data_IF_024432926695
#
_entry.id   IF_024432926695
#
_cell.length_a   1.000
_cell.length_b   1.000
_cell.length_c   1.000
_cell.angle_alpha   90.00
_cell.angle_beta   90.00
_cell.angle_gamma   90.00
#
_symmetry.space_group_name_H-M   'P 1'
#
loop_
_entity.id
_entity.type
_entity.pdbx_description
1 polymer ?
#
# COMPACT_ATOMS: atom_id res chain seq x y z
N UNK A 1 45.83 -1.69 -17.35
CA UNK A 1 46.79 -2.07 -16.79
C UNK A 1 45.80 -2.41 -15.56
N UNK A 2 46.13 -4.38 -15.42
CA UNK A 2 45.48 -4.67 -14.40
C UNK A 2 44.92 -3.81 -12.82
N UNK A 3 44.07 -3.19 -12.81
CA UNK A 3 43.71 -2.36 -11.47
C UNK A 3 43.92 -3.44 -10.67
N UNK A 4 44.85 -3.58 -9.81
CA UNK A 4 45.11 -4.12 -8.44
C UNK A 4 45.95 -2.95 -7.37
N UNK A 5 44.44 -2.56 -6.74
CA UNK A 5 44.32 -2.18 -5.80
C UNK A 5 44.88 -3.63 -3.97
N UNK A 6 45.41 -2.75 -3.22
CA UNK A 6 46.08 -3.94 -2.10
C UNK A 6 44.79 -3.77 -1.29
N UNK A 7 43.53 -3.02 -1.80
CA UNK A 7 42.67 -2.92 -0.69
C UNK A 7 41.38 -4.00 -1.01
N UNK A 8 41.29 -4.68 0.08
CA UNK A 8 39.82 -5.41 -0.48
C UNK A 8 38.14 -5.23 -0.11
N UNK A 9 37.12 -5.66 -0.71
CA UNK A 9 35.93 -5.54 -0.10
C UNK A 9 35.31 -3.96 -0.62
N UNK A 10 34.77 -3.46 0.05
CA UNK A 10 34.15 -2.41 0.00
C UNK A 10 35.16 -1.20 -0.09
N UNK A 11 36.29 -1.34 0.64
CA UNK A 11 37.43 -0.39 0.88
C UNK A 11 37.85 0.13 -0.96
N UNK A 12 38.13 -1.25 -1.49
CA UNK A 12 38.51 -1.57 -2.74
C UNK A 12 37.40 -1.17 -3.99
N UNK A 13 36.19 -1.18 -3.40
CA UNK A 13 34.80 -0.44 -4.09
C UNK A 13 35.50 1.07 -4.23
N UNK A 14 35.36 1.82 -3.28
CA UNK A 14 35.20 2.94 -2.86
C UNK A 14 36.86 3.24 -3.55
N UNK A 15 37.90 2.64 -3.54
CA UNK A 15 38.87 3.06 -4.35
C UNK A 15 39.07 2.88 -5.76
N UNK A 16 38.25 2.28 -6.54
CA UNK A 16 37.71 1.95 -7.80
C UNK A 16 36.48 3.49 -7.60
N UNK A 17 35.86 3.97 -7.25
CA UNK A 17 35.09 5.06 -7.60
C UNK A 17 35.85 6.26 -7.60
N UNK A 18 36.64 6.78 -6.59
CA UNK A 18 37.55 7.63 -6.47
C UNK A 18 38.80 7.88 -7.65
N UNK A 19 38.79 6.89 -8.84
CA UNK A 19 39.59 6.64 -9.76
C UNK A 19 38.94 6.51 -10.90
N UNK A 20 38.24 5.70 -11.00
CA UNK A 20 37.29 5.80 -12.47
C UNK A 20 35.92 6.13 -12.30
N UNK A 21 35.11 6.06 -11.63
CA UNK A 21 34.00 7.18 -11.60
C UNK A 21 34.04 8.61 -11.48
N UNK A 22 33.28 9.06 -12.68
CA UNK A 22 33.09 9.93 -12.80
C UNK A 22 31.51 10.77 -12.74
N UNK A 23 31.26 11.52 -11.39
CA UNK A 23 29.66 11.64 -11.28
C UNK A 23 28.96 12.26 -12.56
N UNK A 24 28.10 11.82 -13.36
CA UNK A 24 27.15 12.38 -14.15
C UNK A 24 26.75 13.53 -14.40
N UNK A 25 26.11 13.77 -12.94
CA UNK A 25 24.99 15.43 -12.68
C UNK A 25 24.62 15.48 -11.10
N UNK A 26 24.34 16.46 -10.76
CA UNK A 26 23.89 16.87 -9.44
C UNK A 26 25.18 17.10 -8.13
N UNK A 27 25.20 16.87 -7.50
CA UNK A 27 26.75 16.88 -6.35
C UNK A 27 26.96 16.55 -6.62
N UNK A 28 28.14 16.89 -6.84
CA UNK A 28 29.64 16.90 -7.20
C UNK A 28 29.68 16.20 -8.72
N UNK A 29 29.25 16.56 -9.36
CA UNK A 29 29.16 16.25 -10.98
C UNK A 29 30.78 16.62 -11.83
N UNK A 30 30.77 16.51 -12.87
CA UNK A 30 32.11 16.44 -13.42
C UNK A 30 33.56 16.12 -12.56
N UNK A 31 33.07 15.68 -11.36
CA UNK A 31 34.11 15.25 -10.29
C UNK A 31 34.10 13.80 -9.89
N UNK A 32 35.35 12.62 -9.29
CA UNK A 32 35.43 11.82 -8.58
C UNK A 32 34.21 11.23 -7.58
N UNK A 33 33.66 10.47 -8.07
CA UNK A 33 32.67 9.60 -6.99
C UNK A 33 33.68 9.28 -5.44
N UNK A 34 33.06 10.17 -4.49
CA UNK A 34 33.17 9.63 -3.05
C UNK A 34 32.44 9.34 -2.43
N UNK A 35 32.21 7.90 -2.25
CA UNK A 35 31.37 7.47 -1.60
C UNK A 35 31.67 8.52 -0.25
N UNK A 36 30.60 8.54 0.51
CA UNK A 36 30.51 8.46 2.27
C UNK A 36 30.35 7.84 3.12
N UNK A 37 30.46 7.68 3.77
CA UNK A 37 30.81 6.72 5.18
C UNK A 37 29.68 5.47 5.28
N UNK A 38 28.56 6.09 4.85
CA UNK A 38 27.35 5.45 5.43
C UNK A 38 27.15 4.58 3.48
N UNK A 39 27.57 4.83 2.69
CA UNK A 39 26.98 4.05 1.68
C UNK A 39 28.54 3.11 0.84
N UNK A 40 29.21 3.53 1.78
CA UNK A 40 30.51 2.17 1.68
C UNK A 40 30.38 1.73 2.94
N UNK A 41 29.53 1.73 4.12
CA UNK A 41 29.43 0.48 4.93
C UNK A 41 27.63 -0.44 4.51
N UNK A 42 26.94 0.48 3.66
CA UNK A 42 25.69 -0.66 3.11
C UNK A 42 26.49 -1.64 2.38
N UNK A 43 27.42 -0.74 1.34
CA UNK A 43 27.97 -1.89 0.25
C UNK A 43 29.02 -2.89 0.66
N UNK A 44 29.33 -2.40 1.73
CA UNK A 44 30.57 -3.57 2.98
C UNK A 44 29.62 -4.62 3.58
N UNK A 45 28.41 -4.43 3.77
CA UNK A 45 27.49 -5.16 4.62
C UNK A 45 27.34 -6.47 3.68
N UNK A 46 27.72 -6.33 2.11
CA UNK A 46 27.86 -7.70 1.18
C UNK A 46 29.04 -7.52 0.71
N UNK A 47 30.18 -7.08 0.41
CA UNK A 47 31.24 -6.86 0.34
C UNK A 47 32.21 -7.27 0.80
N UNK A 48 32.64 -6.86 1.95
CA UNK A 48 32.75 -7.20 3.62
C UNK A 48 32.83 -8.55 4.13
N UNK A 49 31.58 -9.22 3.85
CA UNK A 49 31.32 -10.69 4.36
C UNK A 49 31.28 -11.42 3.97
N UNK A 50 31.75 -12.91 4.66
CA UNK A 50 32.92 -13.77 4.66
C UNK A 50 31.96 -14.75 4.97
N UNK A 51 30.93 -15.82 4.55
CA UNK A 51 30.36 -15.91 3.13
C UNK A 51 30.23 -14.34 2.82
N UNK A 52 30.00 -14.06 1.06
CA UNK A 52 29.26 -13.10 1.06
C UNK A 52 27.70 -13.63 0.37
N UNK A 53 26.90 -12.74 1.27
CA UNK A 53 25.47 -13.24 1.56
C UNK A 53 24.91 -13.29 -0.27
N UNK A 54 23.97 -13.93 -0.41
CA UNK A 54 23.24 -14.47 -1.44
C UNK A 54 21.86 -13.33 -1.64
N UNK A 55 21.67 -12.54 -1.05
CA UNK A 55 20.55 -11.72 -0.73
C UNK A 55 20.34 -10.98 0.00
N UNK A 56 20.71 -9.19 -0.30
CA UNK A 56 20.79 -8.05 0.32
C UNK A 56 19.25 -7.36 0.34
N UNK A 57 18.59 -6.97 1.49
CA UNK A 57 17.49 -6.11 1.51
C UNK A 57 18.18 -4.58 1.72
N UNK A 58 17.95 -3.75 1.38
CA UNK A 58 18.29 -2.12 1.15
C UNK A 58 17.02 -1.22 1.69
N UNK A 59 16.36 -0.89 2.38
CA UNK A 59 15.70 0.14 3.05
C UNK A 59 16.28 1.26 2.92
N UNK A 60 15.67 2.70 2.28
CA UNK A 60 16.12 3.54 2.64
C UNK A 60 15.36 4.48 2.00
N UNK A 61 15.61 6.11 2.14
CA UNK A 61 14.23 7.22 1.46
C UNK A 61 14.37 7.47 0.23
N UNK A 62 14.41 8.46 -0.89
CA UNK A 62 13.99 8.76 -1.70
C UNK A 62 15.01 10.23 -1.88
N UNK A 63 16.02 10.19 -2.90
CA UNK A 63 16.67 11.41 -2.56
C UNK A 63 18.38 10.70 -1.99
N UNK A 64 19.06 9.30 -1.43
CA UNK A 64 19.52 9.08 -0.76
C UNK A 64 20.61 8.59 -1.71
N UNK A 65 20.82 8.64 -3.12
CA UNK A 65 21.30 8.49 -4.62
C UNK A 65 21.77 7.20 -4.64
N UNK A 66 20.44 6.03 -4.26
CA UNK A 66 20.58 4.64 -4.47
C UNK A 66 20.95 4.69 -5.86
N UNK A 67 20.40 5.14 -7.25
CA UNK A 67 20.74 4.70 -8.51
C UNK A 67 21.83 4.53 -8.94
N UNK A 68 22.70 5.74 -8.38
CA UNK A 68 24.06 6.27 -8.52
C UNK A 68 24.80 5.19 -7.68
N UNK A 69 24.81 4.77 -6.44
CA UNK A 69 25.16 3.77 -6.04
C UNK A 69 25.85 2.33 -6.30
N UNK A 70 24.36 2.09 -7.25
CA UNK A 70 24.12 0.53 -7.64
C UNK A 70 24.90 0.59 -8.80
N UNK A 71 24.31 1.75 -9.90
CA UNK A 71 25.20 2.16 -11.25
C UNK A 71 26.68 1.85 -10.75
N UNK A 72 27.05 2.46 -9.76
CA UNK A 72 29.09 2.50 -9.77
C UNK A 72 29.15 1.10 -8.71
N UNK A 73 28.01 0.37 -8.62
CA UNK A 73 28.58 -1.18 -7.56
C UNK A 73 28.89 -1.81 -9.27
N UNK A 74 27.85 -1.81 -9.93
CA UNK A 74 27.50 -2.63 -11.24
C UNK A 74 28.41 -2.84 -12.24
N UNK A 75 29.28 -1.23 -12.04
CA UNK A 75 30.62 -0.81 -13.12
C UNK A 75 31.51 -1.20 -12.49
N UNK A 76 31.61 -1.52 -10.87
CA UNK A 76 32.98 -1.95 -10.50
C UNK A 76 33.00 -4.00 -10.57
N UNK A 77 31.58 -3.70 -10.74
CA UNK A 77 32.01 -5.59 -10.42
C UNK A 77 31.66 -6.04 -12.24
N UNK A 78 31.38 -5.07 -13.41
CA UNK A 78 31.68 -5.38 -14.63
C UNK A 78 32.99 -4.80 -15.13
N UNK A 79 33.30 -4.28 -14.91
CA UNK A 79 34.75 -4.27 -14.90
C UNK A 79 36.16 -5.05 -14.24
N UNK A 80 35.89 -5.16 -12.97
CA UNK A 80 36.81 -5.88 -11.62
C UNK A 80 36.44 -6.96 -11.20
N UNK A 81 35.14 -7.93 -11.45
CA UNK A 81 34.56 -9.35 -11.68
C UNK A 81 35.39 -9.94 -12.17
N UNK A 82 35.16 -11.29 -12.36
CA UNK A 82 35.43 -12.39 -12.79
C UNK A 82 35.32 -12.51 -15.11
N UNK A 83 35.97 -13.27 -14.93
CA UNK A 83 35.67 -14.33 -16.34
C UNK A 83 33.58 -14.03 -17.01
N UNK A 84 33.11 -13.94 -17.74
CA UNK A 84 31.30 -13.51 -17.86
C UNK A 84 30.83 -13.08 -16.60
N UNK A 85 31.18 -12.12 -16.13
CA UNK A 85 30.64 -11.45 -15.45
C UNK A 85 29.46 -10.76 -15.56
N UNK A 86 28.28 -11.22 -15.40
CA UNK A 86 26.71 -10.01 -15.68
C UNK A 86 25.87 -9.60 -14.60
N UNK A 87 26.22 -8.22 -14.69
CA UNK A 87 25.36 -7.14 -14.08
C UNK A 87 24.07 -7.17 -14.45
N UNK A 88 22.77 -7.60 -13.83
CA UNK A 88 21.33 -7.34 -14.27
C UNK A 88 20.77 -6.33 -13.17
N UNK A 89 20.52 -5.00 -13.56
CA UNK A 89 19.39 -4.15 -13.05
C UNK A 89 18.39 -4.49 -13.72
N UNK A 90 17.24 -4.46 -12.56
CA UNK A 90 15.72 -5.18 -12.74
C UNK A 90 14.94 -3.75 -11.88
N UNK A 91 14.31 -3.14 -12.81
CA UNK A 91 13.31 -2.39 -12.00
C UNK A 91 11.95 -2.18 -12.45
N UNK A 92 10.89 -1.97 -11.60
CA UNK A 92 9.71 -2.00 -12.10
C UNK A 92 9.04 -1.46 -13.43
N UNK A 93 9.55 -0.61 -13.76
CA UNK A 93 9.26 -0.40 -15.46
C UNK A 93 10.51 -0.36 -16.19
N UNK A 94 10.78 0.14 -17.70
CA UNK A 94 11.86 0.28 -18.75
C UNK A 94 12.11 1.59 -18.33
N UNK A 95 11.17 2.50 -18.05
CA UNK A 95 11.87 4.20 -18.03
C UNK A 95 13.00 4.06 -16.86
N UNK A 96 12.39 3.08 -15.58
CA UNK A 96 13.23 3.23 -14.48
C UNK A 96 14.31 2.66 -14.63
N UNK A 97 14.60 1.00 -15.36
CA UNK A 97 15.76 0.87 -16.08
C UNK A 97 16.49 1.55 -16.50
N UNK A 98 16.16 2.12 -17.58
CA UNK A 98 16.57 3.02 -18.36
C UNK A 98 17.55 4.69 -17.60
N UNK A 99 17.33 4.68 -16.18
CA UNK A 99 17.50 5.52 -15.39
C UNK A 99 18.93 4.86 -14.45
N UNK A 100 19.11 3.80 -14.60
CA UNK A 100 20.47 3.30 -13.91
C UNK A 100 21.53 3.10 -14.99
N UNK A 101 20.84 2.06 -15.92
CA UNK A 101 21.53 2.04 -17.37
C UNK A 101 22.24 3.66 -17.97
N UNK A 102 21.41 4.45 -17.85
CA UNK A 102 21.74 6.07 -18.50
C UNK A 102 23.13 6.56 -17.21
N UNK A 103 23.23 6.23 -15.88
CA UNK A 103 23.94 6.55 -15.29
C UNK A 103 25.15 5.65 -15.55
N UNK A 104 25.29 4.35 -15.64
CA UNK A 104 26.10 3.86 -16.20
C UNK A 104 26.89 3.65 -16.74
N UNK A 105 25.66 4.15 -18.07
CA UNK A 105 26.64 4.81 -19.51
C UNK A 105 27.51 5.92 -19.27
N UNK A 106 26.82 7.31 -18.30
CA UNK A 106 27.42 8.10 -18.50
C UNK A 106 28.43 7.98 -18.35
N UNK A 107 28.60 6.98 -16.77
CA UNK A 107 30.22 7.35 -15.74
C UNK A 107 31.05 6.54 -16.67
N UNK A 108 30.55 5.43 -17.64
CA UNK A 108 31.52 4.60 -18.34
C UNK A 108 32.13 6.03 -19.35
N UNK A 109 31.43 6.91 -20.15
CA UNK A 109 31.42 7.98 -21.12
C UNK A 109 32.33 8.85 -20.51
N UNK A 110 32.00 9.26 -19.38
CA UNK A 110 33.47 10.63 -18.69
C UNK A 110 34.87 9.94 -18.50
N UNK A 111 35.27 8.76 -18.36
CA UNK A 111 36.19 8.22 -17.92
C UNK A 111 36.91 7.87 -19.18
N UNK A 112 37.57 7.92 -20.33
CA UNK A 112 38.34 7.76 -21.42
C UNK A 112 39.43 5.93 -21.06
N UNK A 113 39.61 5.72 -19.39
CA UNK A 113 40.15 4.35 -19.36
C UNK A 113 39.02 3.07 -19.51
N UNK A 114 37.52 3.57 -18.83
CA UNK A 114 36.56 2.98 -19.01
C UNK A 114 36.11 2.57 -20.31
N UNK A 115 35.75 3.51 -21.05
CA UNK A 115 35.72 4.12 -22.59
C UNK A 115 36.04 3.11 -23.30
N UNK A 116 37.36 3.10 -23.36
CA UNK A 116 37.95 2.29 -23.95
C UNK A 116 38.35 0.56 -24.04
N UNK A 117 37.34 0.83 -22.84
CA UNK A 117 37.33 -0.91 -22.45
C UNK A 117 35.84 -1.35 -22.51
N UNK A 118 35.33 -0.43 -22.79
CA UNK A 118 34.04 -0.99 -22.73
C UNK A 118 33.05 -0.40 -23.72
N UNK A 119 32.30 -1.59 -24.49
CA UNK A 119 31.47 -1.53 -25.91
C UNK A 119 30.41 -0.88 -25.30
N UNK A 120 29.63 0.10 -25.29
CA UNK A 120 28.44 0.82 -25.04
C UNK A 120 27.28 1.03 -26.03
N UNK A 121 26.47 -0.14 -25.99
CA UNK A 121 25.42 0.02 -26.68
C UNK A 121 23.91 0.65 -26.30
N UNK A 122 22.81 0.59 -26.51
CA UNK A 122 21.82 0.98 -26.26
C UNK A 122 21.14 0.45 -25.20
N UNK A 123 21.06 -0.42 -24.45
CA UNK A 123 20.67 -1.36 -23.93
C UNK A 123 21.61 -2.26 -22.80
N UNK A 124 23.22 -2.11 -22.95
CA UNK A 124 23.87 -3.12 -22.51
C UNK A 124 25.21 -2.18 -22.42
N UNK A 125 26.04 -2.48 -21.55
CA UNK A 125 27.37 -2.80 -21.72
C UNK A 125 28.51 -3.75 -21.68
N UNK A 126 29.18 -4.20 -22.36
CA UNK A 126 29.69 -5.24 -22.61
C UNK A 126 31.34 -5.15 -22.70
N UNK A 127 32.31 -6.29 -21.76
CA UNK A 127 33.62 -5.98 -21.50
C UNK A 127 34.10 -7.27 -22.47
N UNK A 128 34.28 -7.19 -23.92
CA UNK A 128 34.61 -7.99 -25.06
C UNK A 128 35.89 -8.95 -24.33
N UNK A 129 36.75 -8.64 -23.76
CA UNK A 129 38.02 -9.41 -23.52
C UNK A 129 37.81 -10.61 -22.08
N UNK A 130 36.72 -10.26 -21.48
CA UNK A 130 36.25 -10.98 -20.33
C UNK A 130 33.98 -11.75 -20.47
N UNK A 131 33.98 -11.64 -21.92
CA UNK A 131 32.62 -11.69 -21.80
C UNK A 131 31.94 -11.02 -20.91
N UNK A 132 31.85 -9.93 -20.27
CA UNK A 132 31.43 -9.58 -19.07
C UNK A 132 30.27 -8.56 -19.45
N UNK A 133 29.17 -8.54 -19.14
CA UNK A 133 28.01 -8.00 -19.21
C UNK A 133 26.96 -7.27 -18.18
N UNK A 134 26.66 -5.63 -18.56
CA UNK A 134 25.84 -4.98 -17.75
C UNK A 134 24.88 -4.96 -18.55
N UNK A 135 23.68 -5.49 -17.85
CA UNK A 135 21.98 -4.93 -18.91
C UNK A 135 20.82 -4.66 -17.98
N UNK A 136 20.29 -3.95 -18.25
CA UNK A 136 18.86 -3.25 -17.46
C UNK A 136 17.75 -3.74 -18.21
N UNK A 137 16.82 -4.52 -17.37
CA UNK A 137 15.47 -5.35 -17.63
C UNK A 137 14.50 -5.23 -17.02
N UNK A 138 13.06 -4.76 -17.69
CA UNK A 138 11.90 -4.34 -16.76
C UNK A 138 12.21 -6.00 -15.56
N UNK A 139 11.22 -5.53 -14.77
CA UNK A 139 10.50 -6.43 -13.53
C UNK A 139 9.64 -7.11 -13.86
N UNK A 140 9.53 -7.85 -14.91
CA UNK A 140 8.79 -8.83 -15.75
C UNK A 140 9.55 -10.27 -15.76
N UNK A 141 8.57 -11.38 -15.10
CA UNK A 141 9.42 -12.89 -14.70
C UNK A 141 9.56 -13.33 -16.21
N UNK A 142 8.61 -13.68 -17.16
CA UNK A 142 9.56 -13.79 -18.45
C UNK A 142 10.51 -13.68 -19.13
N UNK A 143 11.43 -12.16 -18.53
CA UNK A 143 12.34 -12.27 -19.38
C UNK A 143 13.58 -11.93 -18.27
N UNK A 144 13.59 -12.17 -17.09
CA UNK A 144 14.28 -12.74 -16.30
C UNK A 144 14.64 -14.13 -15.93
N UNK A 145 13.82 -15.56 -16.34
CA UNK A 145 14.33 -16.61 -16.53
C UNK A 145 15.33 -16.56 -17.71
N UNK A 146 16.19 -17.81 -16.76
CA UNK A 146 17.82 -18.39 -17.54
C UNK A 146 18.86 -17.39 -17.18
N UNK A 147 18.42 -16.03 -16.48
CA UNK A 147 19.34 -15.25 -15.90
C UNK A 147 20.62 -16.11 -15.25
N UNK A 148 21.83 -16.18 -15.31
CA UNK A 148 22.90 -16.21 -14.62
C UNK A 148 23.70 -15.14 -14.21
N UNK A 149 23.67 -14.41 -13.20
CA UNK A 149 24.08 -13.12 -12.70
C UNK A 149 25.58 -13.64 -11.41
N UNK A 150 26.53 -12.69 -11.54
CA UNK A 150 27.02 -12.46 -10.41
C UNK A 150 26.45 -11.32 -9.68
N UNK A 151 25.82 -10.45 -10.43
CA UNK A 151 25.11 -9.27 -9.90
C UNK A 151 23.91 -8.98 -10.15
N UNK A 152 22.53 -9.39 -9.18
CA UNK A 152 21.06 -8.75 -9.37
C UNK A 152 20.98 -7.07 -8.92
N UNK A 153 20.64 -6.81 -9.29
CA UNK A 153 20.09 -5.20 -8.44
C UNK A 153 18.55 -5.29 -8.54
N UNK A 154 17.58 -5.64 -7.77
CA UNK A 154 15.97 -5.19 -8.00
C UNK A 154 15.93 -3.74 -7.67
N UNK A 155 15.71 -2.77 -8.25
CA UNK A 155 15.67 -1.04 -7.61
C UNK A 155 14.14 -1.04 -7.57
N UNK A 156 13.99 -0.27 -6.37
CA UNK A 156 12.27 0.25 -6.03
C UNK A 156 11.52 -1.47 -5.51
N UNK A 157 12.50 -2.11 -5.03
CA UNK A 157 11.84 -3.63 -4.59
C UNK A 157 10.42 -3.85 -3.54
N UNK A 158 10.09 -1.90 -3.40
CA UNK A 158 9.04 -2.05 -2.43
C UNK A 158 7.21 -2.22 -3.12
N UNK A 159 7.92 -1.77 -4.68
CA UNK A 159 6.70 -1.87 -5.88
C UNK A 159 7.06 -3.13 -6.61
N UNK A 160 8.31 -3.72 -6.42
CA UNK A 160 8.41 -4.40 -7.74
C UNK A 160 7.71 -5.74 -7.07
N UNK A 161 7.11 -6.67 -8.65
CA UNK A 161 6.70 -7.55 -8.67
C UNK A 161 7.19 -9.13 -7.96
N UNK A 162 6.58 -9.20 -6.95
CA UNK A 162 6.90 -10.60 -6.24
C UNK A 162 7.64 -12.02 -6.86
N UNK A 163 6.83 -12.00 -8.09
CA UNK A 163 7.25 -13.35 -8.99
C UNK A 163 8.79 -13.08 -9.79
N UNK A 164 9.21 -11.83 -9.85
CA UNK A 164 10.40 -11.23 -10.48
C UNK A 164 11.23 -11.09 -9.33
N UNK A 165 10.94 -10.79 -8.35
CA UNK A 165 12.28 -11.48 -6.92
C UNK A 165 12.09 -12.91 -7.26
N UNK A 166 11.27 -14.14 -6.98
CA UNK A 166 11.29 -15.68 -6.80
C UNK A 166 12.49 -15.75 -8.20
N UNK A 167 11.99 -15.41 -9.06
CA UNK A 167 13.03 -15.63 -10.67
C UNK A 167 14.33 -15.56 -10.26
N UNK A 168 14.77 -14.05 -9.90
CA UNK A 168 16.08 -13.77 -9.83
C UNK A 168 16.29 -14.57 -8.60
N UNK A 169 15.95 -14.75 -7.40
CA UNK A 169 16.47 -15.64 -6.27
C UNK A 169 16.60 -17.21 -7.04
N UNK A 170 15.60 -17.82 -7.55
CA UNK A 170 15.60 -18.89 -7.83
C UNK A 170 16.57 -19.06 -9.42
N UNK A 171 17.34 -18.01 -10.02
CA UNK A 171 18.43 -17.77 -10.60
C UNK A 171 20.40 -17.83 -10.11
N UNK A 172 19.84 -18.04 -8.58
CA UNK A 172 21.10 -18.22 -7.93
C UNK A 172 22.08 -19.45 -8.03
N UNK A 173 22.51 -19.61 -7.72
CA UNK A 173 23.46 -21.25 -7.23
C UNK A 173 23.84 -21.44 -8.48
N UNK A 174 24.06 -21.08 -9.56
CA UNK A 174 24.33 -21.29 -11.17
C UNK A 174 26.25 -20.81 -11.21
N UNK A 175 26.07 -19.82 -10.29
CA UNK A 175 28.05 -19.30 -10.45
C UNK A 175 28.18 -19.53 -8.44
N UNK A 176 29.37 -19.69 -8.40
CA UNK A 176 29.77 -19.74 -6.88
C UNK A 176 29.80 -18.50 -6.17
N UNK A 177 29.85 -17.52 -6.64
CA UNK A 177 29.38 -16.24 -6.43
C UNK A 177 28.21 -15.65 -6.91
N UNK A 178 26.90 -15.52 -6.52
CA UNK A 178 26.14 -14.61 -7.00
C UNK A 178 24.46 -13.50 -5.79
N UNK A 179 25.03 -12.56 -5.97
CA UNK A 179 24.08 -11.30 -5.12
C UNK A 179 23.45 -10.96 -5.57
N UNK A 180 21.78 -11.12 -4.72
CA UNK A 180 20.43 -10.06 -5.04
C UNK A 180 20.34 -8.66 -4.43
N UNK A 181 20.24 -7.84 -4.89
CA UNK A 181 20.58 -6.76 -3.82
C UNK A 181 19.54 -6.19 -4.54
N UNK A 182 18.15 -6.52 -3.05
CA UNK A 182 16.90 -5.49 -2.95
C UNK A 182 16.91 -4.38 -2.21
N UNK A 183 16.48 -3.32 -3.13
CA UNK A 183 16.61 -1.79 -2.58
C UNK A 183 15.72 -0.90 -2.88
N UNK A 184 15.10 -0.09 -2.27
CA UNK A 184 14.20 0.89 -2.13
C UNK A 184 13.62 1.51 -1.39
N UNK A 185 12.38 2.04 -1.53
CA UNK A 185 11.38 2.32 -0.31
C UNK A 185 10.32 1.38 -0.10
N UNK A 186 9.36 1.38 1.36
CA UNK A 186 8.13 0.55 1.39
C UNK A 186 7.10 1.27 0.14
N UNK A 187 6.32 0.30 -0.80
CA UNK A 187 5.55 0.67 -1.11
C UNK A 187 4.20 0.59 -0.48
N UNK A 188 3.06 1.16 -1.05
CA UNK A 188 1.72 1.65 -0.53
C UNK A 188 1.21 0.14 -0.20
N UNK A 189 1.42 -0.72 -0.95
CA UNK A 189 1.20 -2.01 -0.38
C UNK A 189 1.94 -3.05 0.63
N UNK A 190 1.38 -2.88 1.70
CA UNK A 190 2.39 -3.08 3.10
C UNK A 190 2.09 -4.66 3.82
N UNK A 191 0.81 -5.08 2.39
CA UNK A 191 0.88 -6.62 2.88
C UNK A 191 1.50 -7.33 1.85
N UNK A 192 2.11 -7.30 0.77
CA UNK A 192 2.90 -7.78 -0.38
C UNK A 192 3.54 -6.64 -0.83
N UNK A 193 4.76 -6.75 -0.36
CA UNK A 193 6.27 -6.23 -0.81
C UNK A 193 7.63 -6.81 -0.77
N UNK A 194 8.20 -7.23 -1.54
CA UNK A 194 9.86 -8.38 -1.12
C UNK A 194 10.61 -7.27 0.04
N UNK A 195 10.56 -6.32 -0.17
CA UNK A 195 11.07 -5.51 1.13
C UNK A 195 10.67 -5.46 2.61
N UNK A 196 9.39 -5.73 2.52
CA UNK A 196 8.86 -6.01 3.79
C UNK A 196 8.88 -7.41 4.19
N UNK A 197 9.05 -8.03 3.88
CA UNK A 197 9.75 -9.97 3.97
C UNK A 197 10.73 -10.02 4.24
N UNK A 198 11.77 -9.55 3.32
CA UNK A 198 13.03 -9.37 3.74
C UNK A 198 13.29 -9.16 5.23
N UNK A 199 12.56 -7.72 5.66
CA UNK A 199 12.80 -7.22 6.73
C UNK A 199 12.45 -7.66 8.00
N UNK A 200 11.04 -8.67 7.82
CA UNK A 200 10.38 -9.43 8.77
C UNK A 200 11.46 -10.85 8.94
N UNK A 201 11.91 -11.49 7.64
CA UNK A 201 13.07 -12.79 8.03
C UNK A 201 13.82 -12.26 8.10
N UNK A 202 14.57 -10.85 8.29
CA UNK A 202 16.35 -11.32 8.97
C UNK A 202 15.66 -10.64 10.54
N UNK A 203 14.34 -10.09 10.93
CA UNK A 203 14.24 -9.94 12.33
C UNK A 203 13.88 -11.22 13.08
N UNK A 204 13.58 -11.97 12.31
CA UNK A 204 13.09 -13.60 12.73
C UNK A 204 13.95 -14.80 12.38
N UNK A 205 14.98 -14.25 11.90
CA UNK A 205 16.41 -15.14 11.48
C UNK A 205 17.84 -14.54 11.58
N UNK A 206 18.22 -13.95 12.80
CA UNK A 206 19.28 -13.18 12.56
C UNK A 206 20.79 -13.84 12.53
N UNK A 207 20.72 -15.30 12.48
CA UNK A 207 22.01 -16.18 12.52
C UNK A 207 22.09 -16.27 10.95
N UNK A 208 20.65 -16.29 10.29
CA UNK A 208 21.09 -16.51 8.65
C UNK A 208 22.10 -15.57 8.02
N UNK A 209 23.34 -16.23 7.91
CA UNK A 209 24.50 -15.19 6.71
C UNK A 209 23.78 -15.05 5.40
N UNK A 210 23.42 -15.80 5.07
CA UNK A 210 22.86 -15.92 3.40
C UNK A 210 21.94 -14.19 3.04
N UNK A 211 21.20 -13.80 4.14
CA UNK A 211 20.26 -12.56 3.87
C UNK A 211 21.27 -11.96 4.88
N UNK A 212 21.45 -10.42 4.08
CA UNK A 212 21.68 -9.05 5.02
C UNK A 212 20.56 -7.83 5.02
N UNK A 213 20.30 -7.42 6.42
CA UNK A 213 19.03 -6.23 6.26
C UNK A 213 19.98 -4.89 6.61
N UNK A 214 19.75 -3.84 5.90
CA UNK A 214 20.15 -2.52 6.06
C UNK A 214 18.78 -1.87 5.76
N UNK A 215 18.65 -0.82 7.11
CA UNK A 215 17.57 0.20 6.92
C UNK A 215 17.98 1.71 7.78
N UNK A 216 17.70 2.72 6.60
CA UNK A 216 17.82 3.75 7.14
C UNK A 216 16.32 4.17 7.22
N UNK A 217 15.69 4.66 8.30
CA UNK A 217 14.26 4.81 8.56
C UNK A 217 13.87 5.55 9.92
N UNK A 218 12.47 6.11 10.27
CA UNK A 218 12.15 6.83 11.38
C UNK A 218 11.03 5.88 11.97
N UNK A 219 11.06 4.29 11.23
CA UNK A 219 9.95 3.40 12.08
C UNK A 219 10.16 3.10 13.27
N UNK A 220 8.82 2.54 14.60
CA UNK A 220 8.72 3.34 15.55
C UNK A 220 8.84 4.71 15.81
N UNK A 221 8.59 5.64 15.17
CA UNK A 221 7.94 7.40 15.18
C UNK A 221 7.33 7.79 14.70
N UNK A 222 6.47 6.84 14.53
CA UNK A 222 4.76 6.72 13.85
C UNK A 222 4.17 8.44 14.43
N UNK A 223 4.42 8.51 15.37
CA UNK A 223 3.93 9.28 16.55
C UNK A 223 4.26 10.92 16.56
N UNK A 224 5.55 10.98 15.97
CA UNK A 224 5.71 12.08 15.64
C UNK A 224 5.25 12.71 14.46
N UNK A 225 5.13 14.25 14.54
CA UNK A 225 4.67 14.87 13.12
C UNK A 225 5.79 14.69 11.96
N UNK A 226 4.79 14.31 10.46
CA UNK A 226 5.52 14.63 9.95
C UNK A 226 7.07 15.55 9.17
N UNK A 227 7.36 16.59 10.03
CA UNK A 227 7.80 17.47 9.68
C UNK A 227 8.82 17.57 11.24
N UNK A 228 8.82 16.61 12.10
CA UNK A 228 10.15 16.08 12.68
C UNK A 228 11.18 15.84 12.48
N UNK A 229 12.40 17.02 12.58
CA UNK A 229 13.68 17.18 12.04
C UNK A 229 14.42 16.06 12.49
N UNK A 230 14.32 15.59 13.69
CA UNK A 230 14.70 13.92 14.24
C UNK A 230 14.24 12.67 13.53
N UNK A 231 13.49 12.76 13.05
CA UNK A 231 13.21 11.37 11.97
C UNK A 231 13.47 11.95 10.58
N UNK A 232 13.84 13.08 10.41
CA UNK A 232 14.50 13.49 9.36
C UNK A 232 15.96 12.83 9.37
N UNK A 233 16.35 13.16 10.25
CA UNK A 233 17.78 12.64 10.55
C UNK A 233 18.27 11.11 10.27
N UNK A 234 17.05 10.93 11.22
CA UNK A 234 17.14 9.57 11.60
C UNK A 234 17.22 8.62 10.14
N UNK A 235 16.38 9.18 9.64
CA UNK A 235 16.22 8.55 8.20
C UNK A 235 16.79 8.75 6.72
N UNK A 236 17.47 10.02 7.13
CA UNK A 236 17.97 10.74 5.78
C UNK A 236 19.74 11.12 6.03
N UNK A 237 20.17 9.97 6.04
CA UNK A 237 21.85 9.90 5.74
C UNK A 237 22.55 10.55 4.96
N UNK A 238 21.89 11.08 3.99
CA UNK A 238 22.46 12.22 2.69
C UNK A 238 21.69 13.64 3.31
N UNK A 239 20.86 13.95 4.46
CA UNK A 239 20.43 15.33 4.94
C UNK A 239 21.78 15.78 4.78
N UNK A 240 21.42 17.66 4.36
CA UNK A 240 22.31 18.39 4.54
C UNK A 240 23.65 18.40 3.27
N UNK A 241 24.14 17.39 2.85
CA UNK A 241 25.12 16.85 2.05
C UNK A 241 24.66 17.02 0.62
N UNK A 242 23.77 16.34 -0.05
CA UNK A 242 22.98 16.13 -1.12
C UNK A 242 21.15 15.81 -1.31
N UNK A 243 20.88 16.10 0.20
CA UNK A 243 19.82 16.22 -0.14
C UNK A 243 19.24 17.07 1.09
N UNK A 244 18.15 18.00 0.89
CA UNK A 244 18.22 19.21 1.37
C UNK A 244 16.97 19.81 2.15
N UNK A 245 16.79 20.24 3.25
CA UNK A 245 15.82 20.17 3.93
C UNK A 245 14.53 21.40 3.22
N UNK A 246 14.88 21.85 2.91
CA UNK A 246 13.87 22.99 2.13
C UNK A 246 13.21 22.09 0.95
N UNK A 247 13.73 20.92 0.52
CA UNK A 247 13.05 20.50 -0.31
C UNK A 247 11.91 19.11 0.29
N UNK A 248 11.93 19.07 1.24
CA UNK A 248 11.54 18.23 2.22
C UNK A 248 10.20 19.74 2.95
N UNK A 249 10.47 19.97 3.68
CA UNK A 249 9.45 21.40 3.29
C UNK A 249 8.74 21.59 2.69
N UNK A 250 8.90 21.67 1.41
CA UNK A 250 8.35 21.95 0.32
C UNK A 250 7.55 20.57 -0.13
N UNK A 251 7.79 19.95 0.25
CA UNK A 251 6.90 18.59 0.10
C UNK A 251 6.16 17.81 1.57
N UNK A 252 6.00 18.75 2.28
CA UNK A 252 5.10 18.46 3.44
C UNK A 252 3.33 18.61 3.15
N UNK A 253 2.84 17.44 3.83
CA UNK A 253 1.42 17.91 3.75
C UNK A 253 0.55 19.10 3.76
N UNK A 254 -0.24 19.79 3.12
CA UNK A 254 -1.45 18.53 2.38
C UNK A 254 -0.66 18.52 1.07
N UNK A 255 0.65 19.23 0.92
CA UNK A 255 0.99 19.36 -0.79
C UNK A 255 1.22 17.91 -1.75
N UNK A 256 1.79 16.82 -0.44
CA UNK A 256 1.55 15.41 -0.79
C UNK A 256 1.02 15.10 0.53
N UNK A 257 0.55 13.61 0.18
CA UNK A 257 -0.43 12.81 0.85
C UNK A 257 0.69 12.59 2.21
N UNK A 258 0.48 12.22 3.88
CA UNK A 258 0.95 12.38 4.62
C UNK A 258 1.27 10.99 4.72
N UNK A 259 0.48 9.47 4.15
CA UNK A 259 1.34 8.51 3.98
C UNK A 259 2.49 8.16 3.12
N UNK A 260 2.20 9.22 2.06
CA UNK A 260 2.78 8.87 0.84
C UNK A 260 4.44 9.65 1.17
N UNK A 261 4.71 10.70 2.28
CA UNK A 261 5.34 11.48 2.11
C UNK A 261 6.42 10.54 3.44
N UNK A 262 5.67 9.94 4.49
CA UNK A 262 6.15 9.01 5.41
C UNK A 262 6.65 7.85 4.85
N UNK A 263 6.30 7.34 3.94
CA UNK A 263 7.10 6.02 3.01
C UNK A 263 8.05 6.32 2.32
N UNK A 264 8.14 7.79 1.65
CA UNK A 264 9.34 8.06 0.71
C UNK A 264 9.85 8.99 1.61
N UNK A 265 9.65 9.31 2.06
CA UNK A 265 10.85 10.30 2.87
C UNK A 265 11.49 9.94 4.24
N UNK A 266 10.81 9.15 5.03
CA UNK A 266 11.20 8.43 6.20
C UNK A 266 11.21 7.20 5.99
N UNK A 267 10.53 6.20 5.36
CA UNK A 267 10.48 4.42 5.02
C UNK A 267 9.92 4.46 6.48
N UNK A 268 8.76 5.07 7.26
CA UNK A 268 7.81 4.44 7.89
C UNK A 268 6.65 3.91 7.15
N UNK A 269 5.96 2.76 7.70
CA UNK A 269 5.16 2.07 7.01
C UNK A 269 3.65 2.45 7.46
N UNK A 270 3.45 3.65 6.77
CA UNK A 270 1.94 4.18 6.81
C UNK A 270 1.63 3.62 5.92
N UNK A 271 0.41 3.27 6.53
CA UNK A 271 -0.48 2.49 4.94
C UNK A 271 -1.18 4.29 4.25
N UNK A 272 -1.11 3.87 3.15
CA UNK A 272 -2.79 4.84 2.44
C UNK A 272 -4.53 4.69 3.06
N UNK A 273 -4.15 5.09 4.67
CA UNK A 273 -5.39 5.47 5.08
C UNK A 273 -5.87 6.57 4.84
N UNK A 274 -5.54 7.58 4.08
CA UNK A 274 -6.25 8.71 3.92
C UNK A 274 -7.34 8.32 2.88
N UNK A 275 -8.28 8.90 3.54
CA UNK A 275 -9.35 8.45 2.96
C UNK A 275 -10.30 8.26 4.22
N UNK A 276 -10.78 8.85 5.77
CA UNK A 276 -11.46 8.85 6.86
C UNK A 276 -12.85 8.85 6.22
N UNK A 277 -14.13 8.14 5.65
CA UNK A 277 -15.12 8.27 5.87
C UNK A 277 -15.56 9.15 6.30
N UNK A 278 -15.78 9.53 7.16
CA UNK A 278 -16.37 10.96 7.91
C UNK A 278 -15.18 11.43 9.09
N UNK A 279 -14.70 12.46 8.89
CA UNK A 279 -14.10 12.95 10.69
C UNK A 279 -14.89 12.44 12.00
N UNK A 280 -13.90 12.54 12.41
CA UNK A 280 -14.10 12.03 14.03
C UNK A 280 -15.22 12.97 14.66
N UNK A 281 -15.41 14.53 14.58
CA UNK A 281 -15.78 15.27 14.77
C UNK A 281 -17.25 15.49 14.23
N UNK A 282 -17.13 15.13 12.98
CA UNK A 282 -18.49 15.59 12.57
C UNK A 282 -18.81 14.61 12.57
N UNK A 283 -18.80 13.22 12.55
CA UNK A 283 -19.32 12.04 13.16
C UNK A 283 -20.07 12.64 14.63
N UNK A 284 -19.16 12.57 15.68
CA UNK A 284 -19.98 12.78 17.04
C UNK A 284 -20.59 14.04 17.19
N UNK A 285 -20.98 14.82 16.15
CA UNK A 285 -21.54 15.94 16.41
C UNK A 285 -22.70 15.95 16.17
N UNK A 286 -22.82 14.75 15.20
CA UNK A 286 -24.42 13.97 14.85
C UNK A 286 -24.93 13.15 15.82
N UNK A 287 -24.68 12.78 16.91
CA UNK A 287 -25.09 12.17 18.40
C UNK A 287 -26.07 12.79 18.48
N UNK A 288 -27.47 11.83 18.99
CA UNK A 288 -28.29 12.65 19.69
C UNK A 288 -28.22 11.93 21.12
N UNK A 289 -27.90 10.38 21.80
CA UNK A 289 -27.95 9.82 22.67
C UNK A 289 -29.28 9.32 22.66
N UNK A 290 -30.01 8.59 21.78
CA UNK A 290 -31.29 8.64 21.28
C UNK A 290 -31.48 7.78 20.45
N UNK A 291 -31.90 6.35 20.30
CA UNK A 291 -32.39 5.25 19.44
C UNK A 291 -34.15 5.94 18.72
N UNK A 292 -33.82 5.55 17.76
CA UNK A 292 -35.63 5.49 16.76
C UNK A 292 -36.26 5.12 17.73
N UNK A 293 -37.77 6.20 17.73
CA UNK A 293 -39.00 5.83 18.41
C UNK A 293 -39.39 4.94 18.25
N UNK A 294 -40.23 3.80 18.76
CA UNK A 294 -41.18 2.98 18.58
C UNK A 294 -42.21 3.65 17.41
N UNK A 295 -42.76 2.47 16.65
CA UNK A 295 -43.88 3.00 15.81
C UNK A 295 -43.13 4.18 14.54
N UNK A 296 -42.53 4.62 14.81
CA UNK A 296 -41.22 5.01 13.69
C UNK A 296 -41.33 4.79 12.18
N UNK A 297 -42.03 5.83 10.86
CA UNK A 297 -41.86 5.03 9.98
C UNK A 297 -40.35 4.93 9.27
N UNK A 298 -39.94 3.58 9.10
CA UNK A 298 -38.72 3.57 8.84
C UNK A 298 -38.42 2.72 8.06
N UNK A 299 -36.61 2.82 7.31
CA UNK A 299 -36.36 1.24 6.86
C UNK A 299 -35.10 0.67 7.40
N UNK A 300 -35.16 -0.75 6.82
CA UNK A 300 -34.27 -1.38 7.42
C UNK A 300 -33.41 -1.85 6.65
N UNK A 301 -32.10 -1.63 7.03
CA UNK A 301 -30.75 -2.29 5.96
C UNK A 301 -30.26 -3.55 6.23
N UNK A 302 -29.70 -4.53 5.45
CA UNK A 302 -28.98 -5.63 5.66
C UNK A 302 -27.77 -5.63 5.45
N UNK A 303 -27.22 -5.58 5.93
CA UNK A 303 -25.79 -6.06 4.99
C UNK A 303 -24.71 -7.30 5.51
N UNK A 304 -24.67 -8.47 4.59
CA UNK A 304 -25.26 -9.91 5.20
C UNK A 304 -24.32 -10.72 4.73
N UNK A 305 -23.18 -11.47 5.39
CA UNK A 305 -22.51 -12.84 5.40
C UNK A 305 -22.91 -14.13 5.44
N UNK A 306 -22.09 -14.84 5.13
CA UNK A 306 -22.68 -16.44 5.41
C UNK A 306 -21.49 -17.10 6.56
N UNK A 307 -20.61 -16.63 6.41
CA UNK A 307 -19.17 -17.24 7.16
C UNK A 307 -18.18 -16.07 7.15
N UNK A 308 -17.24 -16.42 7.78
CA UNK A 308 -16.07 -14.76 8.36
C UNK A 308 -15.88 -13.48 8.28
N UNK A 309 -17.02 -12.89 7.85
CA UNK A 309 -17.14 -11.69 7.70
C UNK A 309 -18.91 -11.25 8.99
N UNK A 310 -19.07 -9.90 8.81
CA UNK A 310 -20.49 -9.69 10.03
C UNK A 310 -21.20 -9.52 9.77
N UNK A 311 -22.70 -9.70 10.31
CA UNK A 311 -23.63 -9.80 9.18
C UNK A 311 -24.44 -8.10 9.86
N UNK A 312 -24.89 -7.29 9.45
CA UNK A 312 -25.46 -5.85 10.22
C UNK A 312 -26.97 -5.81 9.86
N UNK A 313 -27.68 -5.29 11.13
CA UNK A 313 -29.15 -4.59 10.57
C UNK A 313 -28.48 -2.74 11.62
N UNK A 314 -29.39 -2.37 10.21
CA UNK A 314 -29.42 -0.81 10.94
C UNK A 314 -30.93 -0.59 10.70
N UNK A 315 -31.17 0.22 11.38
CA UNK A 315 -32.67 1.25 10.90
C UNK A 315 -32.55 2.45 10.84
N UNK A 316 -33.04 3.32 9.77
CA UNK A 316 -33.22 4.52 9.61
C UNK A 316 -34.05 5.14 9.65
N UNK A 317 -34.89 6.38 10.03
CA UNK A 317 -36.57 7.03 10.17
C UNK A 317 -36.38 7.42 8.50
N UNK A 318 -38.09 7.60 7.89
CA UNK A 318 -37.85 8.14 6.85
C UNK A 318 -38.08 9.41 6.88
N UNK A 319 -37.52 10.03 6.65
CA UNK A 319 -37.11 11.90 6.45
C UNK A 319 -35.99 12.14 5.59
N UNK A 320 -36.43 13.73 4.84
CA UNK A 320 -35.11 14.21 4.28
C UNK A 320 -33.61 14.37 5.33
N UNK A 321 -33.99 14.15 6.46
CA UNK A 321 -32.70 14.23 7.74
C UNK A 321 -33.00 13.42 8.70
N UNK A 322 -32.78 12.06 8.25
CA UNK A 322 -32.82 10.44 8.84
C UNK A 322 -31.71 10.67 10.27
N UNK A 323 -32.92 9.87 11.09
CA UNK A 323 -32.18 9.09 11.86
C UNK A 323 -31.37 7.81 12.18
N UNK A 324 -30.88 7.50 12.32
CA UNK A 324 -30.20 6.14 12.28
C UNK A 324 -29.76 5.33 13.91
N UNK A 325 -29.84 3.96 13.67
CA UNK A 325 -29.28 3.22 15.11
C UNK A 325 -28.84 1.99 15.03
N UNK A 326 -28.78 1.31 15.55
CA UNK A 326 -27.85 -0.30 15.18
C UNK A 326 -29.53 -0.91 15.64
N UNK A 327 -29.51 -2.01 14.89
CA UNK A 327 -30.61 -3.11 15.19
C UNK A 327 -29.93 -3.95 16.08
N UNK A 328 -28.69 -4.85 15.39
CA UNK A 328 -27.92 -6.21 15.86
C UNK A 328 -27.06 -6.24 15.04
N UNK A 329 -26.14 -6.56 15.17
CA UNK A 329 -24.99 -7.28 14.70
C UNK A 329 -24.28 -8.40 15.29
N UNK A 330 -24.06 -9.80 14.29
CA UNK A 330 -23.79 -11.17 14.07
C UNK A 330 -22.51 -11.01 13.95
N UNK A 331 -21.61 -10.94 14.52
CA UNK A 331 -19.95 -10.92 14.45
C UNK A 331 -19.49 -12.63 15.29
N UNK A 332 -18.39 -12.99 14.65
CA UNK A 332 -17.79 -13.79 15.15
C UNK A 332 -16.84 -13.43 16.47
N UNK A 333 -17.49 -14.52 17.33
CA UNK A 333 -17.01 -13.98 19.02
C UNK A 333 -15.48 -14.11 19.38
N UNK A 334 -14.61 -15.27 18.69
CA UNK A 334 -13.77 -15.24 18.65
C UNK A 334 -12.62 -15.52 17.39
N UNK A 335 -11.25 -14.45 17.32
CA UNK A 335 -10.79 -14.58 16.21
C UNK A 335 -9.98 -15.99 15.31
N UNK A 336 -10.02 -17.00 16.09
CA UNK A 336 -9.66 -18.43 16.06
C UNK A 336 -10.65 -19.63 15.46
N UNK A 337 -11.81 -18.91 15.92
CA UNK A 337 -13.31 -20.12 15.45
C UNK A 337 -13.43 -20.27 14.20
N UNK A 338 -13.14 -20.94 13.41
CA UNK A 338 -13.13 -20.99 11.93
C UNK A 338 -14.17 -21.34 11.36
N UNK A 339 -15.10 -21.85 12.07
CA UNK A 339 -16.57 -23.14 11.94
C UNK A 339 -17.88 -21.78 12.45
N UNK A 340 -17.50 -20.78 12.93
CA UNK A 340 -18.87 -19.79 13.02
C UNK A 340 -19.75 -19.42 11.62
N UNK A 341 -20.97 -19.60 12.01
CA UNK A 341 -21.98 -19.38 10.83
C UNK A 341 -22.98 -18.26 11.60
N UNK A 342 -23.21 -17.84 10.63
CA UNK A 342 -24.15 -16.23 10.99
C UNK A 342 -25.47 -17.46 11.07
N UNK A 343 -26.40 -17.35 12.41
CA UNK A 343 -27.98 -17.74 12.79
C UNK A 343 -28.68 -17.21 11.40
N UNK A 344 -28.68 -17.67 10.73
CA UNK A 344 -29.65 -17.03 9.33
C UNK A 344 -31.05 -16.72 10.06
N UNK A 345 -31.76 -17.79 10.42
CA UNK A 345 -32.95 -17.37 11.23
C UNK A 345 -33.12 -16.62 12.53
N UNK A 346 -31.92 -16.42 13.00
CA UNK A 346 -31.97 -15.23 14.32
C UNK A 346 -32.26 -13.80 13.41
N UNK A 347 -31.27 -13.69 12.59
CA UNK A 347 -31.37 -12.31 10.90
C UNK A 347 -32.89 -12.08 11.37
N UNK A 348 -33.56 -13.49 10.75
CA UNK A 348 -34.51 -13.32 10.31
C UNK A 348 -35.91 -13.16 11.31
N UNK A 349 -35.83 -13.36 12.42
CA UNK A 349 -37.04 -13.06 13.62
C UNK A 349 -36.84 -12.00 14.11
N UNK A 350 -35.31 -11.17 14.12
CA UNK A 350 -35.13 -10.12 14.40
C UNK A 350 -35.90 -9.00 13.52
N UNK A 351 -35.34 -9.54 12.09
CA UNK A 351 -36.05 -8.28 11.29
C UNK A 351 -37.74 -9.05 11.55
N UNK A 352 -38.29 -9.88 11.67
CA UNK A 352 -39.98 -9.89 11.49
C UNK A 352 -40.01 -9.15 13.54
N UNK A 353 -39.38 -9.16 14.37
CA UNK A 353 -39.23 -8.58 15.57
C UNK A 353 -39.71 -6.66 15.40
N UNK A 354 -38.84 -6.50 14.24
CA UNK A 354 -38.55 -4.82 14.15
C UNK A 354 -39.54 -4.46 13.55
N UNK A 355 -40.46 -5.37 12.58
CA UNK A 355 -41.48 -5.08 11.85
C UNK A 355 -43.24 -5.09 12.54
N UNK A 356 -42.45 -5.41 14.16
CA UNK A 356 -44.10 -5.42 15.03
C UNK A 356 -43.23 -3.82 15.80
N UNK A 357 -42.31 -3.73 16.02
CA UNK A 357 -41.91 -2.46 16.85
C UNK A 357 -42.09 -1.32 15.98
N UNK A 358 -41.66 -1.13 14.67
CA UNK A 358 -41.86 0.08 13.68
C UNK A 358 -42.35 -0.10 12.57
N UNK A 359 -43.32 0.83 12.23
CA UNK A 359 -43.80 1.09 10.64
C UNK A 359 -42.66 1.18 9.92
N UNK A 360 -42.31 0.02 9.22
CA UNK A 360 -41.33 -0.92 8.48
C UNK A 360 -42.06 0.02 6.82
N UNK A 361 -41.42 0.51 5.94
CA UNK A 361 -41.92 0.82 4.36
C UNK A 361 -40.82 -0.45 3.82
N UNK A 362 -39.96 -0.42 3.82
CA UNK A 362 -38.64 -0.99 3.23
C UNK A 362 -37.99 -1.86 4.21
N UNK A 363 -37.33 -3.26 3.70
CA UNK A 363 -36.44 -3.80 4.14
C UNK A 363 -35.04 -3.91 3.00
N UNK A 364 -34.42 -3.31 3.03
CA UNK A 364 -33.46 -3.53 1.72
C UNK A 364 -32.24 -3.98 1.70
N UNK A 365 -31.76 -4.49 0.86
CA UNK A 365 -30.15 -5.41 1.44
C UNK A 365 -29.65 -5.88 -0.09
N UNK A 366 -28.42 -5.70 -0.29
CA UNK A 366 -27.55 -6.73 -1.17
C UNK A 366 -28.42 -7.98 -1.53
N UNK A 367 -28.79 -8.51 -2.93
CA UNK A 367 -29.42 -9.90 -2.99
C UNK A 367 -28.03 -11.08 -3.02
N UNK A 368 -26.88 -10.43 -3.04
CA UNK A 368 -26.20 -11.49 -3.15
C UNK A 368 -25.61 -12.55 -1.71
N UNK A 369 -25.42 -13.59 -1.70
CA UNK A 369 -26.04 -14.52 -0.75
C UNK A 369 -27.67 -14.76 0.46
N UNK A 370 -27.75 -13.66 0.52
CA UNK A 370 -29.11 -13.54 1.14
C UNK A 370 -30.35 -13.67 0.59
N UNK A 371 -30.58 -13.99 -1.09
CA UNK A 371 -31.55 -14.35 -2.13
C UNK A 371 -32.34 -15.11 -1.28
N UNK A 372 -32.56 -16.14 -0.78
CA UNK A 372 -33.39 -17.38 -0.09
C UNK A 372 -34.33 -16.56 0.92
N UNK A 373 -33.53 -15.60 1.99
CA UNK A 373 -33.91 -14.85 2.85
C UNK A 373 -34.82 -13.95 2.65
N UNK A 374 -34.16 -13.14 1.60
CA UNK A 374 -35.56 -11.91 1.02
C UNK A 374 -36.64 -12.48 0.18
N UNK A 375 -36.25 -13.50 -0.62
CA UNK A 375 -37.71 -14.61 -0.84
C UNK A 375 -38.81 -14.83 0.40
N UNK A 376 -37.82 -15.00 1.40
CA UNK A 376 -38.88 -15.53 2.48
C UNK A 376 -39.46 -14.75 3.50
N UNK A 377 -38.88 -13.87 3.36
CA UNK A 377 -39.34 -12.56 3.81
C UNK A 377 -40.51 -11.88 3.39
N UNK A 378 -40.49 -12.06 1.74
CA UNK A 378 -41.44 -11.30 0.76
C UNK A 378 -42.73 -12.44 0.52
N UNK A 379 -42.28 -13.08 0.76
CA UNK A 379 -43.80 -14.81 1.21
C UNK A 379 -44.29 -14.12 2.31
N UNK A 380 -43.89 -13.72 2.98
CA UNK A 380 -44.93 -13.17 4.01
C UNK A 380 -45.28 -12.18 3.94
N UNK A 381 -45.01 -11.31 2.86
CA UNK A 381 -45.62 -9.58 2.68
C UNK A 381 -44.85 -8.82 3.41
N UNK A 382 -43.75 -9.05 3.94
CA UNK A 382 -42.86 -7.98 4.52
C UNK A 382 -42.23 -7.07 3.09
N UNK A 383 -42.37 -6.01 3.20
CA UNK A 383 -41.68 -5.10 2.39
C UNK A 383 -40.41 -5.22 1.86
N UNK A 384 -39.88 -6.47 1.50
CA UNK A 384 -38.40 -6.26 0.68
C UNK A 384 -38.18 -5.66 -0.47
N UNK A 385 -36.85 -4.93 -0.38
CA UNK A 385 -36.73 -4.08 -1.95
C UNK A 385 -34.92 -4.08 -1.65
N UNK A 386 -34.77 -5.25 -2.82
CA UNK A 386 -33.40 -5.36 -3.37
C UNK A 386 -32.40 -4.15 -3.54
N UNK A 387 -31.12 -4.18 -2.86
CA UNK A 387 -30.21 -2.77 -3.41
C UNK A 387 -29.22 -3.44 -3.95
N UNK A 388 -29.32 -3.40 -5.29
CA UNK A 388 -27.90 -4.40 -5.95
C UNK A 388 -26.65 -3.09 -5.75
N UNK A 389 -25.68 -3.81 -5.12
CA UNK A 389 -24.17 -2.98 -4.88
C UNK A 389 -23.55 -2.75 -6.27
N UNK A 390 -24.00 -2.39 -7.28
CA UNK A 390 -23.46 -1.37 -8.76
C UNK A 390 -22.41 -0.38 -8.46
N UNK A 391 -21.03 -0.47 -8.75
CA UNK A 391 -20.47 0.63 -8.74
C UNK A 391 -20.94 2.19 -8.71
N UNK A 392 -21.90 2.26 -9.60
CA UNK A 392 -23.10 3.64 -10.13
C UNK A 392 -23.86 3.81 -9.19
N UNK A 393 -24.65 3.04 -8.17
CA UNK A 393 -25.53 3.42 -7.35
C UNK A 393 -24.97 3.34 -5.91
N UNK A 394 -23.87 2.66 -5.56
CA UNK A 394 -23.18 3.03 -4.69
C UNK A 394 -21.89 4.34 -4.47
N UNK A 395 -21.57 4.77 -5.47
CA UNK A 395 -20.88 5.95 -5.34
C UNK A 395 -21.83 7.70 -5.05
N UNK A 396 -23.08 7.33 -6.17
CA UNK A 396 -23.67 8.17 -5.48
C UNK A 396 -24.55 8.10 -3.80
N UNK A 397 -24.83 7.08 -3.67
CA UNK A 397 -25.33 6.76 -2.23
C UNK A 397 -24.45 6.98 -1.02
N UNK A 398 -23.18 6.44 -1.61
CA UNK A 398 -21.65 7.24 -0.27
C UNK A 398 -21.81 8.65 -0.41
N UNK A 399 -21.81 9.40 -1.73
CA UNK A 399 -21.31 11.03 -1.77
C UNK A 399 -22.46 11.15 -1.44
N UNK A 400 -23.46 11.07 -1.19
CA UNK A 400 -24.85 11.66 -1.01
C UNK A 400 -25.19 11.75 0.61
N UNK A 401 -24.63 10.26 1.01
CA UNK A 401 -24.86 10.25 2.46
C UNK A 401 -23.25 11.41 3.21
N UNK A 402 -22.22 11.47 2.83
CA UNK A 402 -20.89 12.12 2.90
C UNK A 402 -21.69 13.95 2.90
N UNK A 403 -22.30 14.26 2.06
CA UNK A 403 -22.87 15.41 1.99
C UNK A 403 -23.82 15.94 3.23
N UNK A 404 -24.45 14.64 3.11
CA UNK A 404 -25.86 15.00 4.46
C UNK A 404 -25.30 14.93 6.21
N UNK A 405 -23.74 13.87 6.45
CA UNK A 405 -23.00 14.01 7.24
C UNK A 405 -22.70 15.10 7.85
N UNK A 406 -21.50 16.14 6.86
CA UNK A 406 -20.79 16.93 6.73
C UNK A 406 -21.93 18.02 6.86
N UNK A 407 -23.10 18.56 6.15
CA UNK A 407 -24.26 19.18 6.75
C UNK A 407 -25.13 19.19 7.29
N UNK A 408 -24.76 18.30 8.44
CA UNK A 408 -25.75 18.17 9.36
C UNK A 408 -27.11 17.64 9.70
N UNK A 409 -27.44 16.99 8.05
CA UNK A 409 -28.76 16.23 7.51
C UNK A 409 -28.91 15.41 7.81
N UNK A 410 -28.23 14.78 8.48
CA UNK A 410 -28.96 13.13 9.18
C UNK A 410 -28.45 13.26 11.02
N UNK A 411 -28.50 12.39 11.64
CA UNK A 411 -28.28 11.81 12.64
C UNK A 411 -28.00 10.55 13.35
N UNK A 412 -27.98 10.06 14.49
CA UNK A 412 -27.81 8.81 15.02
C UNK A 412 -27.87 8.62 16.36
N UNK A 413 -28.18 7.90 17.12
CA UNK A 413 -28.22 7.29 18.56
C UNK A 413 -27.06 7.19 19.48
N UNK A 414 -25.72 7.45 18.42
CA UNK A 414 -24.08 7.38 19.08
C UNK A 414 -23.61 5.95 19.44
N UNK A 415 -24.53 4.54 18.83
CA UNK A 415 -24.38 3.87 18.97
C UNK A 415 -22.49 3.31 18.92
N UNK A 416 -22.39 2.51 19.72
CA UNK A 416 -20.51 2.28 19.61
C UNK A 416 -20.13 1.51 18.52
N UNK A 417 -20.79 0.25 18.00
CA UNK A 417 -20.87 -0.45 17.14
C UNK A 417 -21.00 0.44 15.66
N UNK A 418 -21.69 1.09 15.29
CA UNK A 418 -22.05 1.80 14.75
C UNK A 418 -21.15 3.07 13.94
N UNK A 419 -20.43 3.71 15.43
CA UNK A 419 -19.12 4.54 15.38
C UNK A 419 -18.09 3.93 14.83
N UNK A 420 -17.31 2.73 15.59
CA UNK A 420 -16.30 1.98 14.94
C UNK A 420 -16.55 1.12 13.82
N UNK A 421 -17.25 1.27 13.06
CA UNK A 421 -17.80 0.73 11.81
C UNK A 421 -17.94 1.78 10.91
N UNK A 422 -17.88 3.28 11.37
CA UNK A 422 -17.62 4.44 10.33
C UNK A 422 -17.06 4.80 10.09
N UNK A 423 -15.63 4.45 11.62
CA UNK A 423 -14.50 5.06 11.78
C UNK A 423 -13.41 4.59 11.24
N UNK A 424 -13.79 2.76 10.74
CA UNK A 424 -13.28 1.83 9.79
C UNK A 424 -13.69 1.93 8.35
N UNK A 425 -13.98 2.86 7.82
CA UNK A 425 -14.65 3.00 6.95
C UNK A 425 -13.64 3.80 6.12
N UNK A 426 -13.58 3.67 4.77
CA UNK A 426 -12.49 4.26 4.31
C UNK A 426 -12.79 4.91 2.87
N UNK A 427 -12.95 5.87 2.24
CA UNK A 427 -13.33 6.88 0.57
C UNK A 427 -12.43 6.33 -0.02
N UNK A 428 -12.36 5.57 -1.13
CA UNK A 428 -11.37 5.90 -2.57
C UNK A 428 -12.31 6.71 -3.41
N UNK A 429 -12.33 7.61 -4.38
CA UNK A 429 -12.18 8.60 -5.24
C UNK A 429 -12.08 7.77 -5.94
N UNK A 430 -12.82 8.12 -7.10
CA UNK A 430 -12.39 8.01 -8.97
C UNK A 430 -13.11 9.11 -9.43
N UNK A 431 -13.22 9.07 -10.84
CA UNK A 431 -13.80 10.01 -11.97
C UNK A 431 -15.02 10.70 -11.78
N UNK A 432 -15.53 8.75 -11.15
CA UNK A 432 -17.53 9.10 -11.09
C UNK A 432 -17.66 9.60 -9.22
N UNK A 433 -16.81 9.56 -8.97
CA UNK A 433 -17.20 10.04 -7.08
C UNK A 433 -16.28 9.30 -6.19
N UNK A 434 -17.35 9.50 -4.69
CA UNK A 434 -16.65 8.76 -3.95
C UNK A 434 -17.18 7.43 -3.50
N UNK A 435 -16.53 6.45 -3.12
CA UNK A 435 -16.71 5.14 -2.90
C UNK A 435 -16.23 4.61 -1.18
N UNK A 436 -17.46 3.52 -0.65
CA UNK A 436 -17.12 3.33 1.01
C UNK A 436 -16.33 2.13 0.29
N UNK A 437 -14.87 1.77 0.72
CA UNK A 437 -14.31 0.68 1.14
C UNK A 437 -13.23 1.02 2.40
N UNK A 438 -13.33 -1.11 2.80
CA UNK A 438 -11.92 -1.18 3.68
C UNK A 438 -10.96 -0.73 3.63
N UNK A 439 -10.28 -0.28 4.99
CA UNK A 439 -9.14 0.50 4.91
C UNK A 439 -7.66 -0.65 4.36
N UNK A 440 -8.67 -1.94 4.96
CA UNK A 440 -7.58 -3.10 4.57
C UNK A 440 -8.84 -4.38 3.96
N UNK A 441 -8.01 -5.29 3.00
CA UNK A 441 -8.82 -6.28 2.83
C UNK A 441 -8.52 -7.52 3.58
N UNK A 442 -7.39 -7.17 4.59
CA UNK A 442 -7.59 -8.67 5.38
C UNK A 442 -8.80 -8.89 5.64
N UNK A 443 -8.57 -10.35 6.10
CA UNK A 443 -9.88 -11.19 6.57
C UNK A 443 -10.15 -10.42 8.04
N UNK A 444 -8.46 -9.59 8.91
CA UNK A 444 -8.42 -9.49 10.25
C UNK A 444 -9.02 -8.06 10.52
N UNK A 445 -9.13 -7.14 9.15
CA UNK A 445 -9.04 -5.68 9.10
C UNK A 445 -10.37 -5.58 10.18
N UNK A 446 -10.99 -3.83 10.76
CA UNK A 446 -12.37 -3.77 11.08
C UNK A 446 -12.93 -4.42 9.96
N UNK A 447 -14.40 -4.13 10.76
CA UNK A 447 -15.70 -4.22 10.21
C UNK A 447 -16.04 -3.13 9.67
N UNK A 448 -16.89 -3.10 8.42
CA UNK A 448 -17.58 -1.67 8.01
C UNK A 448 -19.16 -2.50 7.65
N UNK A 449 -19.65 -3.36 7.89
CA UNK A 449 -20.75 -3.81 7.49
C UNK A 449 -22.12 -2.86 8.06
N UNK A 450 -22.21 -2.44 9.37
CA UNK A 450 -23.25 -1.47 9.52
C UNK A 450 -22.40 0.14 8.97
N UNK A 451 -21.62 0.39 8.28
CA UNK A 451 -21.67 1.82 7.32
C UNK A 451 -21.84 1.30 5.98
N UNK A 452 -22.14 0.01 5.18
CA UNK A 452 -22.78 -0.40 4.29
C UNK A 452 -23.80 -0.18 4.70
N UNK A 453 -24.63 -0.30 5.55
CA UNK A 453 -25.75 -0.74 6.07
C UNK A 453 -26.15 0.66 6.02
N UNK A 454 -25.75 1.74 6.44
CA UNK A 454 -25.82 3.67 6.52
C UNK A 454 -25.46 3.49 5.40
N UNK A 455 -25.42 3.21 3.97
CA UNK A 455 -24.83 3.86 2.76
C UNK A 455 -26.57 4.09 2.39
N UNK A 456 -26.93 2.50 2.36
CA UNK A 456 -28.17 2.30 1.49
C UNK A 456 -29.38 2.34 2.78
N UNK A 457 -29.41 2.76 4.06
CA UNK A 457 -30.62 3.00 4.70
C UNK A 457 -30.72 4.73 4.26
N UNK A 458 -29.51 5.29 4.17
CA UNK A 458 -29.81 7.04 3.99
C UNK A 458 -30.19 6.97 2.58
N UNK A 459 -29.55 6.22 1.69
CA UNK A 459 -30.30 6.31 -0.08
C UNK A 459 -31.47 6.15 -0.21
N UNK A 460 -32.08 5.43 0.86
CA UNK A 460 -33.65 4.90 1.02
C UNK A 460 -34.95 5.52 1.71
N UNK A 461 -33.78 5.96 2.83
CA UNK A 461 -34.85 6.93 3.78
C UNK A 461 -34.95 8.24 3.15
N UNK A 462 -34.15 8.79 2.41
CA UNK A 462 -33.95 10.27 1.82
C UNK A 462 -35.28 10.48 1.16
N UNK A 463 -34.50 8.92 -0.41
CA UNK A 463 -35.75 8.61 -1.39
C UNK A 463 -37.00 8.54 -1.31
N UNK A 464 -37.58 7.66 0.00
CA UNK A 464 -38.88 7.79 0.41
C UNK A 464 -39.52 8.63 1.06
N UNK A 465 -38.66 9.62 1.52
CA UNK A 465 -39.11 11.23 2.23
C UNK A 465 -39.44 12.06 1.11
N UNK A 466 -39.08 12.05 0.27
CA UNK A 466 -38.96 12.66 -0.91
C UNK A 466 -39.95 12.46 -1.93
N UNK A 467 -40.37 10.96 -2.29
CA UNK A 467 -41.12 10.24 -2.95
C UNK A 467 -42.53 9.83 -2.53
N UNK A 468 -43.31 10.28 -1.15
CA UNK A 468 -44.50 10.22 -0.81
C UNK A 468 -45.30 9.64 -1.53
N UNK A 469 -46.46 8.86 -1.83
CA UNK A 469 -47.09 8.35 -2.52
C UNK A 469 -48.21 9.14 -2.15
N UNK A 470 -49.05 9.84 -2.99
CA UNK A 470 -49.93 10.36 -2.84
C UNK A 470 -51.25 9.57 -2.30
N UNK A 471 -51.76 9.64 -0.78
CA UNK A 471 -52.40 9.13 -0.63
C UNK A 471 -53.86 9.42 -1.45
N UNK A 472 -54.80 8.64 -2.50
CA UNK A 472 -55.47 8.30 -3.29
C UNK A 472 -56.85 8.51 -1.64
N UNK A 473 -57.19 10.17 -1.44
CA UNK A 473 -58.53 10.26 -0.71
C UNK A 473 -59.55 9.56 -1.46
N UNK A 474 -59.94 8.38 -0.90
CA UNK A 474 -61.30 7.73 -1.03
C UNK A 474 -62.56 9.02 -1.01
N UNK A 475 -63.19 9.65 -1.65
CA UNK A 475 -64.55 10.31 -1.55
C UNK A 475 -65.95 9.39 -1.03
N UNK A 476 -66.31 9.55 -0.25
CA UNK A 476 -66.82 9.01 0.67
C UNK A 476 -68.24 9.79 -0.14
N UNK A 477 -69.16 8.58 -0.94
CA UNK A 477 -70.25 8.35 -1.22
C UNK A 477 -71.69 8.77 -0.82
#
# INVERSE_FOLDING_TARGET
MPWRPRSVGSARFGRFCERYIVVPKGTGARSPLRLRSWQRDLVGSVLDSDPQPRTAGWMLPRGQGKSSLVAAWGLYELFCGGEGAVVCVVAVDERQAGIVYGIARRMVELNGQLESRCQVFKERLVIPVRDAQFHCLPAEPKRLEGLDYTLAILDEAGVANRDSYEVLTLAQGKRERSTLVCIGTPGPNLEDQVLLDLRSYAAEHPEDSSLVWREFSAAGFEHHPVDCEHCWDLANPALDDFLHRDALHALLPPKTREATFRRARLCQLAADTQGEFLPSEVWNDLSTGVGVPDRAEVVIALDGSFSDDTTALLVGTVSPEPHFDTIAVWERPHRKDTEYRVPIADVEDTIRACCRRWQVTEIIADPFRWTRTLQALEAEKLPVVEFPHSPARLTAATTDLYSAAVNGRMSHSGDAKLAAHVGAACIVEDARGMRLSKGSRSRTAPKIDLAACLVMAHSRATWRATHKKRRKTRSFR
#
